data_IF_444449153273
#
_entry.id   IF_444449153273
#
_cell.length_a   1.000
_cell.length_b   1.000
_cell.length_c   1.000
_cell.angle_alpha   90.00
_cell.angle_beta   90.00
_cell.angle_gamma   90.00
#
_symmetry.space_group_name_H-M   'P 1'
#
loop_
_entity.id
_entity.type
_entity.pdbx_description
1 polymer ?
#
# COMPACT_ATOMS: atom_id res chain seq x y z
N UNK A 1 2.41 18.20 -42.18
CA UNK A 1 1.74 16.81 -42.61
C UNK A 1 0.96 15.96 -41.44
N UNK A 2 2.04 15.49 -40.90
CA UNK A 2 1.74 14.54 -39.51
C UNK A 2 0.41 14.86 -38.36
N UNK A 3 0.51 16.26 -38.12
CA UNK A 3 -0.29 17.13 -37.27
C UNK A 3 -2.02 16.94 -38.21
N UNK A 4 -2.10 17.07 -39.25
CA UNK A 4 -3.14 17.30 -40.03
C UNK A 4 -3.53 15.47 -39.96
N UNK A 5 -2.86 14.73 -40.56
CA UNK A 5 -2.99 13.34 -40.57
C UNK A 5 -3.59 12.62 -39.09
N UNK A 6 -3.13 13.54 -37.97
CA UNK A 6 -3.37 13.18 -36.65
C UNK A 6 -4.95 13.55 -36.45
N UNK A 7 -5.13 15.12 -36.89
CA UNK A 7 -6.42 15.52 -36.84
C UNK A 7 -7.40 14.97 -37.30
N UNK A 8 -7.58 14.68 -38.42
CA UNK A 8 -8.29 13.60 -39.24
C UNK A 8 -8.68 12.49 -38.88
N UNK A 9 -7.52 11.88 -38.09
CA UNK A 9 -7.75 10.59 -37.66
C UNK A 9 -8.22 10.21 -35.95
N UNK A 10 -8.47 10.96 -35.53
CA UNK A 10 -8.87 11.14 -34.15
C UNK A 10 -10.01 12.52 -34.15
N UNK A 11 -10.82 11.78 -34.01
CA UNK A 11 -12.24 12.80 -33.87
C UNK A 11 -12.56 13.42 -32.42
N UNK A 12 -11.41 14.19 -32.25
CA UNK A 12 -11.21 14.76 -30.97
C UNK A 12 -12.60 15.60 -30.98
N UNK A 13 -13.37 16.20 -31.40
CA UNK A 13 -14.38 16.72 -30.51
C UNK A 13 -15.74 15.75 -30.44
N UNK A 14 -15.33 15.10 -31.01
CA UNK A 14 -16.46 13.70 -30.51
C UNK A 14 -16.12 13.19 -29.47
N UNK A 15 -14.84 12.73 -29.36
CA UNK A 15 -14.55 12.43 -27.76
C UNK A 15 -14.82 13.16 -26.82
N UNK A 16 -14.31 14.48 -26.84
CA UNK A 16 -14.26 15.42 -25.57
C UNK A 16 -15.52 15.59 -24.99
N UNK A 17 -16.89 15.88 -26.31
CA UNK A 17 -18.27 15.58 -26.43
C UNK A 17 -18.87 14.18 -25.37
N UNK A 18 -18.14 13.27 -25.64
CA UNK A 18 -18.31 11.89 -24.95
C UNK A 18 -17.64 11.72 -23.28
N UNK A 19 -16.68 12.31 -23.50
CA UNK A 19 -15.95 12.60 -21.99
C UNK A 19 -16.74 13.70 -21.35
N UNK A 20 -17.42 14.61 -21.93
CA UNK A 20 -17.51 15.47 -20.82
C UNK A 20 -19.31 14.90 -20.74
N UNK A 21 -20.11 14.27 -21.61
CA UNK A 21 -21.13 13.85 -21.13
C UNK A 21 -20.98 12.69 -19.72
N UNK A 22 -19.99 11.58 -20.25
CA UNK A 22 -19.62 10.57 -19.68
C UNK A 22 -19.54 10.93 -18.10
N UNK A 23 -18.79 11.74 -18.07
CA UNK A 23 -18.67 13.08 -17.02
C UNK A 23 -19.68 13.63 -15.85
N UNK A 24 -20.21 14.17 -17.15
CA UNK A 24 -21.63 14.79 -16.53
C UNK A 24 -22.55 14.22 -15.67
N UNK A 25 -22.63 12.53 -16.58
CA UNK A 25 -23.50 11.53 -16.11
C UNK A 25 -23.23 10.91 -14.93
N UNK A 26 -21.81 10.43 -15.12
CA UNK A 26 -21.35 9.75 -13.86
C UNK A 26 -21.11 10.41 -12.51
N UNK A 27 -20.45 11.81 -12.77
CA UNK A 27 -20.49 12.88 -11.40
C UNK A 27 -22.14 12.82 -10.73
N UNK A 28 -22.95 13.02 -11.71
CA UNK A 28 -24.44 13.48 -10.97
C UNK A 28 -25.21 12.10 -10.43
N UNK A 29 -24.36 11.32 -11.01
CA UNK A 29 -25.00 9.64 -10.88
C UNK A 29 -26.22 9.98 -11.45
N UNK A 30 -26.49 10.30 -13.06
CA UNK A 30 -27.86 10.53 -13.72
C UNK A 30 -28.39 11.37 -13.44
N UNK A 31 -27.90 12.65 -12.64
CA UNK A 31 -28.63 13.28 -12.32
C UNK A 31 -29.52 13.58 -10.82
N UNK A 32 -28.93 12.38 -9.84
CA UNK A 32 -29.76 11.79 -9.00
C UNK A 32 -28.88 12.59 -7.57
N UNK A 33 -27.89 13.04 -7.97
CA UNK A 33 -27.02 13.58 -6.88
C UNK A 33 -26.70 14.73 -7.59
N UNK A 34 -27.00 15.94 -7.53
CA UNK A 34 -26.93 17.58 -8.26
C UNK A 34 -25.46 17.84 -7.37
N UNK A 35 -25.11 17.67 -6.33
CA UNK A 35 -24.00 18.06 -5.95
C UNK A 35 -22.53 17.39 -6.20
N UNK A 36 -23.07 16.32 -7.02
CA UNK A 36 -21.68 15.72 -7.59
C UNK A 36 -20.66 16.44 -8.86
N UNK A 37 -21.44 17.69 -9.09
CA UNK A 37 -20.31 17.89 -10.09
C UNK A 37 -19.66 19.56 -9.65
N UNK A 38 -20.00 19.63 -8.17
CA UNK A 38 -19.20 20.51 -7.22
C UNK A 38 -17.99 19.97 -6.42
N UNK A 39 -17.94 17.89 -6.12
CA UNK A 39 -16.96 17.21 -5.70
C UNK A 39 -15.89 17.35 -6.62
N UNK A 40 -16.67 16.80 -8.24
CA UNK A 40 -15.38 17.24 -9.26
C UNK A 40 -14.76 18.81 -9.49
N UNK A 41 -15.72 19.68 -9.37
CA UNK A 41 -14.30 21.03 -8.85
C UNK A 41 -13.52 20.64 -8.42
N UNK A 42 -13.91 20.69 -7.04
CA UNK A 42 -13.22 20.20 -5.67
C UNK A 42 -12.11 19.41 -5.38
N UNK A 43 -11.79 18.52 -6.83
CA UNK A 43 -11.08 17.31 -6.50
C UNK A 43 -10.18 17.92 -7.93
N UNK A 44 -10.67 18.80 -9.02
CA UNK A 44 -9.78 19.34 -10.10
C UNK A 44 -9.02 20.46 -9.46
N UNK A 45 -9.79 21.36 -8.45
CA UNK A 45 -8.89 21.89 -7.40
C UNK A 45 -7.62 21.49 -6.78
N UNK A 46 -7.81 20.84 -6.19
CA UNK A 46 -7.02 19.80 -5.13
C UNK A 46 -6.04 19.37 -6.00
N UNK A 47 -6.06 18.42 -7.33
CA UNK A 47 -5.65 18.17 -8.49
C UNK A 47 -4.61 19.23 -8.94
N UNK A 48 -5.03 20.34 -9.52
CA UNK A 48 -3.97 21.77 -9.61
C UNK A 48 -3.13 21.81 -8.85
N UNK A 49 -3.76 21.95 -7.28
CA UNK A 49 -2.68 22.50 -6.34
C UNK A 49 -2.13 21.43 -5.76
N UNK A 50 -2.16 20.10 -5.82
CA UNK A 50 -1.04 18.94 -6.02
C UNK A 50 -0.21 18.65 -7.17
N UNK A 51 0.12 19.64 -7.91
CA UNK A 51 1.18 19.59 -8.64
C UNK A 51 1.64 20.62 -7.92
N UNK A 52 1.60 21.61 -7.02
CA UNK A 52 3.23 22.32 -6.44
C UNK A 52 2.71 22.60 -5.29
N UNK A 53 1.89 22.27 -4.22
CA UNK A 53 1.95 21.34 -3.11
C UNK A 53 1.63 19.97 -2.64
N UNK A 54 3.78 19.61 -2.51
CA UNK A 54 3.03 18.37 -2.41
C UNK A 54 2.68 18.10 -0.30
N UNK A 55 2.00 16.36 -0.50
CA UNK A 55 2.15 16.53 0.60
C UNK A 55 3.82 16.04 2.02
N UNK A 56 3.37 16.49 2.78
CA UNK A 56 4.42 16.63 4.23
C UNK A 56 5.19 15.34 4.28
N UNK A 57 6.47 14.90 3.84
CA UNK A 57 7.36 13.83 3.86
C UNK A 57 6.72 13.03 3.00
N UNK A 58 6.02 13.03 2.23
CA UNK A 58 5.77 12.18 1.27
C UNK A 58 7.20 11.93 0.00
N UNK A 59 7.72 10.56 -0.27
CA UNK A 59 8.33 10.39 -1.11
C UNK A 59 8.67 11.04 -2.05
N UNK A 60 9.29 11.50 -3.44
CA UNK A 60 9.85 11.79 -4.41
C UNK A 60 9.05 10.35 -5.17
N UNK A 61 8.38 10.80 -5.80
CA UNK A 61 7.62 10.23 -7.03
C UNK A 61 6.81 9.06 -6.38
N UNK A 62 6.05 9.52 -5.19
CA UNK A 62 5.13 8.48 -4.44
C UNK A 62 4.70 7.76 -5.15
N UNK A 63 3.54 7.70 -5.84
CA UNK A 63 2.85 7.06 -7.11
C UNK A 63 3.55 5.60 -7.85
N UNK A 64 4.84 5.83 -8.22
CA UNK A 64 5.44 5.54 -8.72
C UNK A 64 6.22 4.25 -7.63
N UNK A 65 6.90 4.93 -6.53
CA UNK A 65 7.13 3.76 -5.66
C UNK A 65 6.21 3.27 -5.25
N UNK A 66 5.45 3.40 -4.86
CA UNK A 66 4.01 2.31 -4.23
C UNK A 66 3.60 1.57 -5.46
N UNK A 67 3.43 1.43 -6.55
CA UNK A 67 3.41 0.77 -7.45
C UNK A 67 4.25 -0.29 -7.98
N UNK A 68 5.58 0.24 -7.86
CA UNK A 68 7.00 -0.74 -7.82
C UNK A 68 6.86 -1.60 -6.39
N UNK A 69 6.79 -1.27 -5.39
CA UNK A 69 6.55 -2.37 -4.06
C UNK A 69 5.14 -3.21 -3.80
N UNK A 70 4.53 -2.42 -4.35
CA UNK A 70 3.05 -3.45 -4.62
C UNK A 70 3.06 -3.94 -5.42
N UNK A 71 3.61 -3.99 -7.03
CA UNK A 71 2.85 -4.37 -8.55
C UNK A 71 4.42 -4.65 -9.36
N UNK A 72 5.66 -5.46 -8.56
CA UNK A 72 6.81 -5.63 -9.36
C UNK A 72 6.31 -6.25 -10.27
N UNK A 73 5.17 -7.62 -10.39
CA UNK A 73 5.12 -8.50 -11.50
C UNK A 73 4.21 -7.43 -12.74
N UNK A 74 3.49 -6.61 -12.27
CA UNK A 74 2.87 -5.99 -13.74
C UNK A 74 4.18 -5.10 -14.23
N UNK A 75 5.29 -4.24 -13.20
CA UNK A 75 5.87 -3.57 -13.55
C UNK A 75 7.39 -4.46 -14.70
N UNK A 76 7.54 -5.85 -14.44
CA UNK A 76 8.40 -6.81 -15.24
C UNK A 76 7.74 -6.81 -16.49
N UNK A 77 6.21 -7.65 -16.19
CA UNK A 77 6.04 -8.07 -16.95
C UNK A 77 5.34 -6.86 -18.25
N UNK A 78 5.15 -5.88 -17.74
CA UNK A 78 4.48 -4.84 -18.42
C UNK A 78 5.37 -3.77 -18.90
N UNK A 79 6.38 -3.79 -18.76
CA UNK A 79 7.41 -3.48 -19.41
C UNK A 79 8.29 -4.87 -20.89
N UNK A 80 8.13 -6.27 -20.28
CA UNK A 80 8.43 -7.09 -21.17
C UNK A 80 7.51 -6.93 -22.36
N UNK A 81 6.25 -6.35 -21.91
CA UNK A 81 4.81 -6.69 -22.93
C UNK A 81 4.90 -5.12 -23.71
N UNK A 82 5.48 -4.40 -23.37
CA UNK A 82 5.84 -2.93 -23.89
C UNK A 82 6.69 -3.24 -24.96
N UNK A 83 7.90 -4.37 -24.76
CA UNK A 83 8.91 -4.27 -25.52
C UNK A 83 7.99 -5.05 -26.64
N UNK A 84 7.18 -6.17 -26.38
CA UNK A 84 6.76 -7.47 -27.29
C UNK A 84 5.84 -5.93 -28.16
N UNK A 85 5.05 -5.24 -27.49
CA UNK A 85 3.88 -4.19 -28.85
C UNK A 85 5.15 -3.68 -29.67
N UNK A 86 6.61 -3.10 -29.24
CA UNK A 86 7.21 -2.25 -29.57
C UNK A 86 7.59 -3.16 -31.39
N UNK A 87 7.92 -4.28 -30.70
CA UNK A 87 9.04 -5.05 -31.17
C UNK A 87 8.12 -6.23 -32.61
N UNK A 88 6.71 -5.80 -32.82
CA UNK A 88 5.68 -6.93 -33.00
C UNK A 88 5.43 -6.87 -34.14
N UNK A 89 5.58 -7.54 -35.41
CA UNK A 89 5.49 -7.37 -36.69
C UNK A 89 4.30 -6.73 -37.52
N UNK A 90 4.29 -5.58 -37.97
CA UNK A 90 2.99 -4.79 -38.19
C UNK A 90 2.14 -5.46 -38.89
N UNK A 91 2.71 -6.61 -40.05
CA UNK A 91 1.57 -7.34 -40.86
C UNK A 91 1.10 -8.48 -40.29
N UNK A 92 1.68 -9.01 -38.96
CA UNK A 92 0.69 -10.06 -38.64
C UNK A 92 0.03 -9.99 -37.00
N UNK A 93 0.53 -8.55 -36.76
CA UNK A 93 -0.60 -8.30 -35.57
C UNK A 93 -1.73 -7.81 -35.64
N UNK A 94 -2.73 -8.10 -35.50
CA UNK A 94 -4.02 -7.23 -35.85
C UNK A 94 -4.38 -5.49 -35.68
N UNK A 95 -4.43 -4.93 -36.08
CA UNK A 95 -4.85 -3.48 -36.26
C UNK A 95 -5.00 -2.70 -34.62
N UNK A 96 -6.59 -3.66 -33.80
CA UNK A 96 -6.41 -3.33 -32.65
C UNK A 96 -5.73 -3.79 -31.94
N UNK A 97 -5.33 -4.92 -31.41
CA UNK A 97 -4.44 -5.02 -30.85
C UNK A 97 -3.19 -4.00 -30.62
N UNK A 98 -2.63 -4.28 -32.17
CA UNK A 98 -1.21 -2.66 -31.88
C UNK A 98 -1.85 -1.65 -31.69
N UNK A 99 -2.82 -0.83 -31.84
CA UNK A 99 -3.44 0.45 -31.27
C UNK A 99 -3.75 0.41 -29.98
N UNK A 100 -4.27 -0.87 -29.60
CA UNK A 100 -3.93 -0.78 -27.47
C UNK A 100 -2.89 -0.94 -27.05
N UNK A 101 -2.28 -1.68 -27.66
CA UNK A 101 -0.86 -1.57 -27.15
C UNK A 101 0.18 -0.30 -26.69
N UNK A 102 0.09 0.14 -28.36
CA UNK A 102 0.84 1.58 -28.06
C UNK A 102 -0.31 2.44 -27.52
N UNK A 103 -1.43 2.77 -27.20
CA UNK A 103 -1.90 3.63 -26.49
C UNK A 103 -1.98 3.13 -24.79
N UNK A 104 -1.76 1.87 -24.79
CA UNK A 104 -1.11 1.44 -23.30
C UNK A 104 0.90 2.28 -22.91
N UNK A 105 1.16 1.91 -23.75
CA UNK A 105 2.42 2.61 -23.97
C UNK A 105 2.45 4.38 -23.15
N UNK A 106 1.57 4.68 -24.20
CA UNK A 106 1.51 6.04 -24.21
C UNK A 106 1.25 6.52 -22.67
N UNK A 107 0.03 5.86 -22.89
CA UNK A 107 -0.57 6.13 -21.23
C UNK A 107 0.70 5.66 -20.02
N UNK A 108 1.09 4.79 -20.04
CA UNK A 108 2.62 4.29 -18.99
C UNK A 108 3.67 5.61 -19.01
N UNK A 109 3.77 6.26 -20.38
CA UNK A 109 4.75 7.44 -20.01
C UNK A 109 4.24 8.53 -19.54
N UNK A 110 2.99 8.68 -19.92
CA UNK A 110 2.55 10.17 -19.35
C UNK A 110 2.10 9.56 -17.92
N UNK A 111 1.28 8.82 -17.35
CA UNK A 111 1.61 8.56 -15.92
C UNK A 111 2.69 8.63 -15.16
N UNK A 112 4.01 7.76 -15.70
CA UNK A 112 5.30 7.93 -15.15
C UNK A 112 5.53 9.29 -15.17
N UNK A 113 5.64 9.77 -15.88
CA UNK A 113 5.54 11.76 -16.31
C UNK A 113 5.09 12.27 -14.78
N UNK A 114 3.59 11.92 -15.19
CA UNK A 114 2.31 12.80 -13.80
C UNK A 114 3.56 12.44 -12.55
N UNK A 115 3.74 10.91 -12.22
CA UNK A 115 4.21 10.92 -10.97
C UNK A 115 5.52 11.22 -10.48
N UNK A 116 5.96 11.84 -11.71
CA UNK A 116 7.34 12.67 -11.59
C UNK A 116 7.49 13.77 -10.68
N UNK A 117 6.09 14.80 -11.39
CA UNK A 117 6.06 15.85 -11.63
C UNK A 117 4.94 16.43 -10.45
N UNK A 118 3.97 15.40 -9.97
CA UNK A 118 2.96 15.19 -9.22
C UNK A 118 3.21 15.56 -7.78
N UNK A 119 3.44 16.41 -7.07
CA UNK A 119 4.23 16.66 -5.58
C UNK A 119 2.95 15.97 -4.87
N UNK A 120 1.44 16.44 -4.61
CA UNK A 120 0.43 16.00 -4.08
C UNK A 120 0.48 14.17 -4.22
N UNK A 121 1.38 13.71 -5.28
CA UNK A 121 1.05 11.92 -5.46
C UNK A 121 0.74 11.06 -3.96
N UNK A 122 -0.46 10.54 -4.12
CA UNK A 122 -0.52 9.62 -3.01
C UNK A 122 -0.77 8.36 -3.84
N UNK A 123 -0.26 7.07 -2.70
CA UNK A 123 -0.52 6.02 -3.12
C UNK A 123 -1.83 5.53 -4.04
N UNK A 124 -2.62 5.98 -3.81
CA UNK A 124 -3.91 5.76 -4.93
C UNK A 124 -4.30 6.40 -6.35
N UNK A 125 -2.55 7.29 -6.09
CA UNK A 125 -2.11 7.65 -7.57
C UNK A 125 -1.63 6.50 -8.74
N UNK A 126 -0.60 5.81 -7.76
CA UNK A 126 -0.46 4.72 -8.36
C UNK A 126 -1.27 3.72 -9.28
N UNK A 127 -2.16 3.62 -9.14
CA UNK A 127 -3.30 3.25 -10.46
C UNK A 127 -3.17 3.90 -11.72
N UNK A 128 -3.06 4.92 -11.82
CA UNK A 128 -2.49 5.40 -13.31
C UNK A 128 -0.95 4.79 -13.82
N UNK A 129 -0.37 4.33 -12.87
CA UNK A 129 0.79 3.72 -13.69
C UNK A 129 0.19 1.92 -13.62
N UNK A 130 -0.74 1.72 -13.02
CA UNK A 130 -1.28 -0.03 -12.21
C UNK A 130 -1.72 -0.31 -13.49
N UNK A 131 -2.82 0.45 -13.87
CA UNK A 131 -3.49 -0.05 -15.03
C UNK A 131 -3.03 -0.54 -16.21
N UNK A 132 -2.19 1.12 -17.24
CA UNK A 132 -1.35 0.45 -18.30
C UNK A 132 -0.60 -0.51 -18.10
N UNK A 133 0.40 -0.69 -17.20
CA UNK A 133 1.47 -2.10 -16.52
C UNK A 133 0.70 -3.38 -16.97
N UNK A 134 -0.51 -3.64 -16.02
CA UNK A 134 -1.59 -4.29 -15.90
C UNK A 134 -2.43 -4.78 -17.88
N UNK A 135 -2.48 -3.93 -18.07
CA UNK A 135 -2.69 -4.45 -19.80
C UNK A 135 -1.45 -4.95 -20.54
N UNK A 136 -0.58 -3.99 -20.16
CA UNK A 136 0.89 -4.15 -20.78
C UNK A 136 0.88 -5.93 -20.49
N UNK A 137 1.41 -6.40 -18.87
CA UNK A 137 1.52 -7.53 -18.59
C UNK A 137 1.16 -8.43 -19.56
N UNK A 138 -0.37 -8.27 -20.10
CA UNK A 138 -0.99 -9.43 -20.50
C UNK A 138 -0.77 -10.26 -21.24
N UNK A 139 -0.11 -9.39 -22.52
CA UNK A 139 0.75 -9.46 -23.62
C UNK A 139 2.11 -10.18 -23.49
N UNK A 140 2.70 -10.01 -22.09
CA UNK A 140 4.05 -10.47 -21.83
C UNK A 140 3.47 -11.98 -20.86
N UNK A 141 1.99 -12.07 -20.34
CA UNK A 141 2.01 -13.16 -20.02
C UNK A 141 1.48 -14.43 -20.56
N UNK A 142 0.41 -13.44 -22.04
CA UNK A 142 -0.01 -14.75 -22.76
C UNK A 142 1.03 -15.30 -23.85
N UNK A 143 1.73 -15.12 -23.99
CA UNK A 143 3.38 -15.16 -24.89
C UNK A 143 3.65 -16.28 -24.02
N UNK A 144 3.75 -16.27 -22.24
CA UNK A 144 5.07 -17.00 -21.49
C UNK A 144 4.21 -18.52 -21.61
N UNK A 145 2.65 -18.14 -21.60
CA UNK A 145 2.04 -19.19 -21.72
C UNK A 145 1.73 -20.15 -22.87
N UNK A 146 1.87 -19.75 -23.24
CA UNK A 146 1.71 -20.26 -25.13
C UNK A 146 2.89 -21.48 -25.40
N UNK A 147 2.26 -22.51 -25.98
CA UNK A 147 2.66 -23.57 -26.14
C UNK A 147 3.90 -23.11 -27.12
N UNK A 148 5.41 -24.04 -26.27
CA UNK A 148 6.33 -24.12 -26.63
C UNK A 148 6.52 -24.29 -28.22
N UNK A 149 6.68 -24.07 -29.51
CA UNK A 149 6.80 -24.46 -30.55
C UNK A 149 8.25 -24.07 -30.99
N UNK A 150 8.95 -25.24 -31.32
CA UNK A 150 10.29 -24.57 -31.65
C UNK A 150 10.38 -25.68 -32.82
N UNK A 151 11.41 -25.39 -33.83
CA UNK A 151 11.56 -26.43 -35.21
C UNK A 151 12.76 -27.34 -34.97
N UNK A 152 13.39 -26.62 -34.14
CA UNK A 152 14.65 -27.86 -34.10
C UNK A 152 14.52 -29.07 -32.87
N UNK A 153 13.60 -28.33 -31.84
CA UNK A 153 13.38 -29.28 -31.00
C UNK A 153 12.09 -29.66 -30.30
N UNK A 154 11.94 -30.85 -30.08
CA UNK A 154 10.88 -31.60 -29.81
C UNK A 154 10.89 -31.15 -28.08
N UNK A 155 9.64 -30.32 -27.76
CA UNK A 155 9.64 -29.58 -26.53
C UNK A 155 8.51 -30.57 -25.45
N UNK A 156 8.91 -31.35 -24.61
CA UNK A 156 7.82 -31.41 -23.99
C UNK A 156 6.35 -30.94 -23.06
N UNK A 157 5.33 -31.02 -23.21
CA UNK A 157 4.57 -29.83 -22.60
C UNK A 157 4.90 -29.41 -21.27
N UNK A 158 5.56 -30.75 -20.37
CA UNK A 158 5.60 -30.23 -18.63
C UNK A 158 7.24 -29.51 -18.39
N UNK A 159 7.87 -29.75 -19.56
CA UNK A 159 9.37 -29.13 -19.43
C UNK A 159 9.85 -27.69 -19.29
N UNK A 160 8.74 -27.03 -19.48
CA UNK A 160 9.17 -25.11 -18.83
C UNK A 160 8.25 -25.34 -17.92
N UNK A 161 6.95 -26.03 -17.37
CA UNK A 161 6.54 -26.23 -16.19
C UNK A 161 7.43 -26.26 -14.65
N UNK A 162 8.08 -27.76 -14.89
CA UNK A 162 9.41 -28.31 -14.26
C UNK A 162 10.24 -27.12 -14.48
N UNK A 163 10.88 -26.62 -15.04
CA UNK A 163 12.02 -25.53 -14.81
C UNK A 163 11.67 -24.20 -14.52
N UNK A 164 10.07 -23.74 -14.65
CA UNK A 164 9.06 -23.00 -13.82
C UNK A 164 9.40 -23.67 -12.44
N UNK A 165 8.94 -24.78 -11.57
CA UNK A 165 8.81 -25.24 -10.90
C UNK A 165 10.24 -24.71 -10.17
N UNK A 166 11.15 -25.29 -10.59
CA UNK A 166 12.99 -25.64 -10.20
C UNK A 166 12.89 -24.09 -9.55
N UNK A 167 12.68 -23.29 -10.36
CA UNK A 167 12.99 -21.63 -10.91
C UNK A 167 12.19 -20.64 -9.15
N UNK A 168 10.74 -21.22 -9.11
CA UNK A 168 10.20 -20.86 -7.70
C UNK A 168 11.10 -21.29 -6.99
N UNK A 169 11.00 -22.73 -6.57
CA UNK A 169 12.08 -23.44 -5.41
C UNK A 169 13.16 -22.65 -5.41
N UNK A 170 14.04 -22.07 -6.10
CA UNK A 170 15.21 -21.30 -6.00
C UNK A 170 14.94 -19.96 -5.36
N UNK A 171 14.52 -19.58 -6.17
CA UNK A 171 14.04 -17.79 -5.97
C UNK A 171 13.03 -18.18 -4.00
N UNK A 172 12.29 -18.95 -3.46
CA UNK A 172 11.69 -19.23 -2.79
C UNK A 172 13.15 -19.22 -1.33
N UNK A 173 14.32 -20.27 -2.04
CA UNK A 173 15.63 -20.02 -0.95
C UNK A 173 15.94 -19.02 -0.90
N UNK A 174 16.48 -18.23 -2.09
CA UNK A 174 16.61 -17.07 -1.97
C UNK A 174 15.75 -15.99 -0.97
N UNK A 175 14.67 -15.95 -1.22
CA UNK A 175 13.69 -14.88 -0.94
C UNK A 175 13.80 -15.54 1.06
N UNK A 176 14.05 -16.32 1.49
CA UNK A 176 13.98 -16.75 2.85
C UNK A 176 15.60 -16.29 3.56
N UNK A 177 16.28 -16.90 2.86
CA UNK A 177 17.40 -16.52 3.91
C UNK A 177 17.59 -14.77 3.44
N UNK A 178 17.44 -13.83 2.28
CA UNK A 178 17.31 -12.39 2.15
C UNK A 178 16.46 -11.84 3.52
N UNK A 179 15.67 -12.57 3.53
CA UNK A 179 14.85 -11.92 4.68
C UNK A 179 15.25 -12.00 6.19
N UNK A 180 15.90 -13.41 6.79
CA UNK A 180 17.04 -13.44 7.24
C UNK A 180 17.95 -12.32 7.88
N UNK A 181 19.10 -12.44 6.20
CA UNK A 181 19.96 -11.16 6.56
C UNK A 181 19.60 -9.91 6.40
N UNK A 182 18.46 -9.81 6.13
CA UNK A 182 17.81 -8.30 6.49
C UNK A 182 17.22 -8.06 7.95
N UNK A 183 17.40 -9.34 8.83
CA UNK A 183 16.67 -9.04 9.77
C UNK A 183 17.77 -8.79 10.45
N UNK A 184 19.43 -9.48 10.37
CA UNK A 184 20.63 -9.32 11.01
C UNK A 184 20.80 -7.79 10.66
N UNK A 185 20.93 -7.21 9.66
CA UNK A 185 20.91 -6.02 9.29
C UNK A 185 20.21 -4.62 10.25
N UNK A 186 19.46 -5.07 10.61
CA UNK A 186 18.95 -4.42 11.48
C UNK A 186 19.32 -4.37 12.44
N UNK A 187 20.39 -5.57 13.10
CA UNK A 187 20.41 -5.08 14.57
C UNK A 187 22.21 -4.61 14.85
N UNK A 188 22.52 -4.33 13.58
CA UNK A 188 24.18 -3.74 13.19
C UNK A 188 23.98 -2.20 13.14
N UNK A 189 24.69 -1.44 13.62
CA UNK A 189 25.05 -0.57 13.51
C UNK A 189 25.39 -0.05 11.45
N UNK A 190 24.48 1.44 11.36
CA UNK A 190 24.46 1.55 9.89
C UNK A 190 25.73 1.88 8.94
N UNK A 191 26.73 2.27 9.99
CA UNK A 191 27.77 3.19 9.42
C UNK A 191 29.21 2.32 8.54
N UNK A 192 29.08 0.97 9.01
CA UNK A 192 30.01 0.08 8.64
C UNK A 192 29.34 -1.14 7.99
N UNK A 193 30.44 -1.69 6.99
CA UNK A 193 29.62 -2.82 6.45
C UNK A 193 29.85 -4.11 7.65
N UNK A 194 28.84 -4.90 8.02
CA UNK A 194 28.50 -5.46 8.75
C UNK A 194 29.47 -6.62 8.83
N UNK A 195 30.46 -6.99 9.94
CA UNK A 195 30.96 -8.10 9.68
C UNK A 195 29.83 -9.29 10.11
N UNK A 196 29.67 -10.09 8.88
CA UNK A 196 28.79 -10.84 8.93
C UNK A 196 29.19 -12.07 9.66
N UNK A 197 28.41 -13.11 10.61
CA UNK A 197 28.79 -14.21 11.71
C UNK A 197 28.95 -15.56 10.24
N UNK A 198 29.63 -16.14 11.11
CA UNK A 198 29.60 -17.51 10.17
C UNK A 198 28.31 -17.71 9.56
N UNK A 199 27.36 -17.65 10.73
CA UNK A 199 25.93 -18.33 9.94
C UNK A 199 25.36 -17.57 8.75
N UNK A 200 25.37 -16.10 8.98
CA UNK A 200 24.83 -14.81 7.92
C UNK A 200 25.55 -15.28 6.94
N UNK A 201 26.86 -15.73 7.29
CA UNK A 201 27.82 -16.15 5.51
C UNK A 201 27.23 -17.02 5.36
N UNK A 202 26.70 -17.82 5.88
CA UNK A 202 25.94 -18.98 5.35
C UNK A 202 24.73 -18.91 4.52
N UNK A 203 24.23 -18.30 5.24
CA UNK A 203 22.95 -17.79 4.55
C UNK A 203 23.23 -16.88 3.41
N UNK A 204 23.55 -16.00 3.20
CA UNK A 204 24.28 -14.97 2.37
C UNK A 204 24.91 -16.18 0.87
N UNK A 205 25.82 -16.91 1.61
CA UNK A 205 25.68 -17.85 0.65
C UNK A 205 25.03 -18.66 -0.30
N UNK A 206 23.75 -19.29 0.82
CA UNK A 206 22.70 -20.06 -0.11
C UNK A 206 22.11 -19.28 -1.04
N UNK A 207 21.69 -17.87 -0.77
CA UNK A 207 21.00 -16.85 -1.84
C UNK A 207 22.13 -16.96 -2.98
N UNK A 208 23.78 -16.37 -2.65
CA UNK A 208 24.52 -17.43 -4.28
C UNK A 208 24.13 -18.45 -5.08
N UNK A 209 24.18 -19.35 -4.24
CA UNK A 209 23.98 -20.79 -4.76
C UNK A 209 22.62 -20.74 -5.12
N UNK A 210 21.75 -20.48 -4.79
CA UNK A 210 20.24 -20.38 -5.06
C UNK A 210 20.27 -19.95 -6.82
N UNK A 211 20.23 -18.42 -6.13
CA UNK A 211 20.71 -18.11 -8.03
C UNK A 211 21.49 -18.57 -8.77
N UNK A 212 22.40 -18.98 -8.64
CA UNK A 212 23.92 -19.61 -9.50
C UNK A 212 22.78 -21.03 -10.23
N UNK A 213 22.04 -21.65 -9.00
CA UNK A 213 21.40 -23.18 -9.17
C UNK A 213 20.48 -22.49 -10.57
N UNK A 214 19.33 -21.45 -10.11
CA UNK A 214 18.60 -21.09 -11.20
C UNK A 214 19.29 -20.62 -12.82
N UNK A 215 20.39 -19.88 -12.34
CA UNK A 215 20.94 -19.73 -14.30
C UNK A 215 21.54 -21.23 -14.84
N UNK A 216 21.83 -22.07 -13.57
CA UNK A 216 22.59 -23.04 -14.34
C UNK A 216 21.18 -24.40 -15.06
N UNK A 217 20.36 -23.95 -14.04
CA UNK A 217 18.58 -24.70 -14.33
C UNK A 217 18.11 -24.07 -16.08
N UNK A 218 18.66 -22.77 -16.24
CA UNK A 218 18.13 -22.13 -17.64
C UNK A 218 18.95 -22.73 -18.41
N UNK A 219 20.16 -22.73 -18.36
CA UNK A 219 21.31 -23.32 -19.46
C UNK A 219 21.04 -24.75 -19.65
N UNK A 220 21.22 -26.09 -18.18
CA UNK A 220 20.56 -27.15 -18.57
C UNK A 220 19.34 -27.32 -19.53
N UNK A 221 17.52 -26.60 -19.09
CA UNK A 221 16.55 -26.35 -19.96
C UNK A 221 16.93 -26.27 -21.56
N UNK A 222 17.63 -24.87 -21.13
CA UNK A 222 18.17 -24.68 -22.90
C UNK A 222 19.09 -25.39 -23.83
N UNK A 223 19.78 -25.93 -23.76
CA UNK A 223 20.73 -27.05 -23.95
C UNK A 223 19.74 -28.60 -24.02
N UNK A 224 18.84 -28.88 -23.21
CA UNK A 224 18.42 -30.08 -23.35
C UNK A 224 17.08 -30.09 -24.85
N UNK A 225 15.74 -28.94 -24.27
CA UNK A 225 14.78 -28.86 -24.92
C UNK A 225 14.89 -27.51 -25.68
N UNK A 226 16.45 -26.73 -26.28
CA UNK A 226 16.11 -25.57 -26.78
C UNK A 226 15.92 -24.01 -25.93
N UNK A 227 16.45 -22.97 -26.28
CA UNK A 227 16.42 -21.88 -25.66
C UNK A 227 15.10 -21.48 -25.43
N UNK A 228 14.26 -21.34 -26.31
CA UNK A 228 12.62 -21.26 -25.97
C UNK A 228 12.11 -21.65 -24.86
N UNK A 229 12.41 -23.13 -24.38
CA UNK A 229 12.32 -23.87 -23.61
C UNK A 229 12.17 -23.64 -21.84
N UNK A 230 13.41 -22.90 -22.24
CA UNK A 230 14.18 -22.23 -20.93
C UNK A 230 13.18 -20.77 -20.69
N UNK A 231 12.99 -19.67 -21.76
CA UNK A 231 12.36 -18.44 -21.73
C UNK A 231 10.92 -18.83 -21.12
N UNK A 232 10.19 -19.63 -22.06
CA UNK A 232 9.05 -19.97 -21.01
C UNK A 232 9.21 -20.59 -19.58
N UNK A 233 9.50 -21.11 -19.57
CA UNK A 233 9.50 -21.86 -18.22
C UNK A 233 10.21 -20.82 -16.73
N UNK A 234 11.21 -19.74 -17.34
CA UNK A 234 11.65 -18.64 -16.64
C UNK A 234 10.59 -17.14 -16.47
N UNK A 235 9.75 -17.20 -17.52
CA UNK A 235 8.10 -16.64 -17.34
C UNK A 235 7.60 -17.06 -16.76
N UNK A 236 7.13 -18.63 -16.66
CA UNK A 236 5.97 -19.06 -16.26
C UNK A 236 6.29 -18.88 -14.23
N UNK A 237 7.78 -19.39 -14.04
CA UNK A 237 8.39 -19.34 -12.99
C UNK A 237 8.38 -17.73 -12.17
N UNK A 238 8.67 -16.99 -12.91
CA UNK A 238 8.75 -14.93 -12.48
C UNK A 238 7.22 -14.65 -12.57
N UNK A 239 6.52 -14.91 -12.85
CA UNK A 239 4.68 -15.11 -12.87
C UNK A 239 4.61 -15.34 -11.86
N UNK A 240 4.53 -16.82 -11.38
CA UNK A 240 4.02 -17.56 -10.19
C UNK A 240 5.12 -16.97 -9.03
N UNK A 241 6.42 -16.05 -9.06
CA UNK A 241 6.71 -15.84 -7.90
C UNK A 241 6.65 -14.32 -7.58
N UNK A 242 6.50 -13.77 -8.36
CA UNK A 242 5.79 -12.41 -8.40
C UNK A 242 4.67 -11.90 -8.56
N UNK A 243 3.50 -13.18 -8.59
CA UNK A 243 2.17 -13.12 -8.44
C UNK A 243 1.47 -13.28 -6.82
N UNK A 244 2.55 -14.50 -5.99
CA UNK A 244 3.10 -14.44 -5.04
C UNK A 244 2.97 -13.42 -4.18
N UNK A 245 4.45 -12.97 -4.49
CA UNK A 245 4.78 -11.70 -3.75
C UNK A 245 4.18 -10.63 -3.77
N UNK A 246 3.02 -10.16 -4.97
CA UNK A 246 2.11 -9.05 -4.72
C UNK A 246 1.07 -9.09 -4.50
N UNK A 247 0.66 -10.35 -4.49
CA UNK A 247 -0.64 -11.28 -3.54
C UNK A 247 -0.34 -10.85 -1.95
N UNK A 248 0.81 -11.62 -1.58
CA UNK A 248 1.31 -11.27 -0.50
C UNK A 248 1.51 -9.99 0.35
N UNK A 249 1.97 -8.93 -1.10
CA UNK A 249 2.11 -7.51 -0.43
C UNK A 249 0.66 -7.22 -0.18
N UNK A 250 0.00 -7.21 -1.08
CA UNK A 250 -1.92 -6.28 -0.79
C UNK A 250 -2.26 -6.78 -0.07
N UNK A 251 -2.03 -8.49 0.34
CA UNK A 251 -3.05 -8.64 1.82
C UNK A 251 -2.41 -8.32 2.94
N UNK A 252 -0.78 -8.01 2.98
CA UNK A 252 -0.22 -7.50 4.09
C UNK A 252 -0.64 -6.11 4.68
N UNK A 253 -1.13 -5.57 3.48
CA UNK A 253 -1.59 -3.40 4.03
C UNK A 253 -2.77 -3.90 3.93
N UNK A 254 -3.55 -4.67 3.15
CA UNK A 254 -5.25 -4.79 3.53
C UNK A 254 -5.33 -5.31 5.21
N UNK A 255 -4.83 -6.54 5.28
CA UNK A 255 -5.27 -6.93 6.64
C UNK A 255 -4.59 -7.09 8.12
N UNK A 256 -3.02 -6.90 7.51
CA UNK A 256 -2.79 -7.29 8.78
C UNK A 256 -1.56 -6.35 9.37
N UNK A 257 -1.41 -5.37 8.30
CA UNK A 257 -0.52 -3.96 8.82
C UNK A 257 -1.50 -3.39 8.56
N UNK A 258 -2.67 -3.35 8.98
CA UNK A 258 -3.87 -2.04 8.02
C UNK A 258 -3.35 -0.75 9.03
N UNK A 259 -2.92 -1.37 10.63
CA UNK A 259 -2.07 -0.09 11.17
C UNK A 259 -0.52 -0.18 11.30
N UNK A 260 0.09 -0.26 10.27
CA UNK A 260 1.10 -0.16 10.48
C UNK A 260 1.60 1.11 9.44
N UNK A 261 2.30 2.40 10.04
CA UNK A 261 2.04 3.56 9.53
C UNK A 261 3.37 3.48 8.39
N UNK A 262 4.17 2.70 8.52
CA UNK A 262 5.22 1.87 7.74
C UNK A 262 4.55 1.35 6.21
N UNK A 263 3.81 1.11 5.92
CA UNK A 263 2.88 0.69 4.55
C UNK A 263 2.91 1.93 3.75
N UNK A 264 2.93 1.88 2.59
CA UNK A 264 3.02 3.06 1.64
C UNK A 264 1.15 3.33 1.53
N UNK A 265 0.21 2.19 1.59
CA UNK A 265 -1.06 2.31 1.40
C UNK A 265 -1.24 3.36 2.97
N UNK A 266 -1.06 3.34 3.65
CA UNK A 266 -1.67 3.83 5.08
C UNK A 266 -0.49 5.06 5.99
N UNK A 267 -0.01 6.13 5.19
CA UNK A 267 0.58 7.13 5.84
C UNK A 267 0.39 7.78 7.59
N UNK A 268 -1.32 7.86 7.42
CA UNK A 268 -1.63 8.10 8.84
C UNK A 268 -2.44 7.16 9.59
N UNK A 269 -2.48 5.99 9.29
CA UNK A 269 -2.98 4.58 9.87
C UNK A 269 -3.90 5.11 11.19
N UNK A 270 -5.70 4.19 11.84
CA UNK A 270 -5.67 4.33 12.62
C UNK A 270 -4.88 3.52 13.93
N UNK A 271 -4.86 3.55 14.76
CA UNK A 271 -3.94 3.17 15.35
C UNK A 271 -4.96 1.21 16.33
N UNK A 272 -4.23 0.72 16.65
CA UNK A 272 -5.02 -0.64 17.17
C UNK A 272 -5.72 -0.18 18.43
N UNK A 273 -5.42 0.99 19.31
CA UNK A 273 -5.34 1.15 21.03
C UNK A 273 -6.94 1.84 20.47
N UNK A 274 -7.53 2.22 19.21
CA UNK A 274 -8.93 2.45 19.41
C UNK A 274 -10.05 1.71 19.67
N UNK A 275 -9.57 -0.20 19.28
CA UNK A 275 -10.09 -1.03 19.89
C UNK A 275 -10.03 -1.24 21.34
N UNK A 276 -8.50 -0.85 22.19
CA UNK A 276 -8.67 -0.65 23.64
C UNK A 276 -9.54 0.31 24.03
N UNK A 277 -9.70 1.43 23.42
CA UNK A 277 -10.31 2.69 23.89
C UNK A 277 -11.78 2.29 23.92
N UNK A 278 -12.48 1.94 22.77
CA UNK A 278 -13.54 1.47 22.72
C UNK A 278 -14.35 0.71 23.80
N UNK A 279 -13.54 -0.86 24.14
CA UNK A 279 -13.65 -1.67 24.94
C UNK A 279 -13.60 -1.22 26.71
N UNK A 280 -12.58 -0.33 27.01
CA UNK A 280 -12.38 0.30 27.99
C UNK A 280 -13.58 1.48 28.68
N UNK A 281 -14.50 2.44 26.96
CA UNK A 281 -15.37 2.84 26.95
C UNK A 281 -16.41 1.92 27.76
N UNK A 282 -16.51 0.79 26.44
CA UNK A 282 -17.77 -0.28 27.05
C UNK A 282 -17.87 -0.48 28.31
N UNK A 283 -16.24 -1.11 29.01
CA UNK A 283 -16.36 -1.64 30.08
C UNK A 283 -17.22 -0.59 31.08
N UNK A 284 -16.34 1.07 31.39
CA UNK A 284 -16.74 1.75 32.32
C UNK A 284 -18.48 2.20 31.98
N UNK A 285 -18.78 2.41 30.84
CA UNK A 285 -20.13 2.63 30.96
C UNK A 285 -21.02 1.53 31.59
N UNK A 286 -20.66 0.08 31.22
CA UNK A 286 -21.45 -1.11 31.91
C UNK A 286 -21.40 -1.00 33.47
N UNK A 287 -20.53 -0.46 33.93
CA UNK A 287 -20.26 -0.03 35.41
C UNK A 287 -21.13 0.86 35.23
N UNK A 288 -21.32 2.27 35.10
CA UNK A 288 -21.80 3.22 35.36
C UNK A 288 -23.40 3.39 35.21
N UNK A 289 -23.79 2.45 34.03
CA UNK A 289 -24.84 2.69 33.93
C UNK A 289 -25.81 1.04 33.77
N UNK A 290 -24.88 -0.03 33.62
CA UNK A 290 -25.18 -1.23 33.44
C UNK A 290 -26.06 -1.44 31.89
N UNK A 291 -25.41 -0.68 31.22
CA UNK A 291 -25.28 -0.80 29.34
C UNK A 291 -23.39 0.00 28.25
N UNK A 292 -23.90 -1.16 27.96
CA UNK A 292 -22.76 -0.96 27.22
C UNK A 292 -22.10 0.43 26.49
N UNK A 293 -23.33 0.95 26.07
CA UNK A 293 -23.03 2.26 25.29
C UNK A 293 -23.54 3.83 25.79
N UNK A 294 -24.17 3.40 27.20
CA UNK A 294 -25.66 4.86 27.66
C UNK A 294 -24.83 5.84 28.64
N UNK A 295 -23.42 5.45 29.00
CA UNK A 295 -22.54 6.05 30.10
C UNK A 295 -22.79 7.76 29.28
N UNK A 296 -22.64 8.99 29.93
CA UNK A 296 -22.33 9.93 29.15
C UNK A 296 -20.35 10.21 29.25
N UNK A 297 -20.36 10.87 28.23
CA UNK A 297 -18.66 11.32 27.54
C UNK A 297 -18.76 12.55 27.20
N UNK A 298 -17.55 13.18 28.20
CA UNK A 298 -17.46 14.20 27.98
C UNK A 298 -16.25 14.39 27.15
N UNK A 299 -15.96 14.92 25.92
CA UNK A 299 -14.93 14.77 24.99
C UNK A 299 -14.72 16.31 24.91
N UNK A 300 -13.26 16.73 24.81
CA UNK A 300 -12.07 17.65 24.58
C UNK A 300 -12.35 18.23 22.98
N UNK A 301 -12.67 19.20 22.45
CA UNK A 301 -12.54 19.40 21.32
C UNK A 301 -11.39 19.31 20.56
N UNK A 302 -10.29 19.72 21.12
CA UNK A 302 -8.73 19.47 20.88
C UNK A 302 -8.54 18.46 20.49
N UNK A 303 -8.74 17.13 20.95
CA UNK A 303 -9.03 15.84 20.88
C UNK A 303 -9.43 15.28 19.46
N UNK A 304 -10.62 16.12 18.74
CA UNK A 304 -11.62 15.61 17.70
C UNK A 304 -11.08 16.28 16.64
N UNK A 305 -10.70 17.62 16.43
CA UNK A 305 -10.26 18.21 15.40
C UNK A 305 -9.94 18.19 14.27
N UNK A 306 -9.07 17.10 14.54
CA UNK A 306 -7.92 16.53 13.49
C UNK A 306 -8.14 14.96 13.47
N UNK A 307 -8.89 14.29 14.63
CA UNK A 307 -8.95 12.79 14.60
C UNK A 307 -10.32 11.81 14.46
N UNK A 308 -10.04 11.95 12.82
CA UNK A 308 -11.15 10.94 12.23
C UNK A 308 -11.51 9.92 12.83
N UNK A 309 -10.70 9.37 13.23
CA UNK A 309 -10.94 7.83 13.87
C UNK A 309 -11.27 7.50 15.02
N UNK A 310 -11.17 8.92 16.20
CA UNK A 310 -12.11 8.98 16.93
C UNK A 310 -13.02 9.24 17.46
N UNK A 311 -13.57 10.32 16.45
CA UNK A 311 -14.98 10.51 15.64
C UNK A 311 -15.82 9.02 15.52
N UNK A 312 -15.30 8.36 14.68
CA UNK A 312 -15.74 6.85 14.35
C UNK A 312 -15.88 6.55 15.22
N UNK A 313 -15.29 5.89 16.18
CA UNK A 313 -15.16 5.31 17.49
C UNK A 313 -16.12 5.62 18.34
N UNK A 314 -16.19 6.76 18.67
CA UNK A 314 -17.26 7.41 19.39
C UNK A 314 -18.66 7.28 18.71
N UNK A 315 -18.89 7.30 17.71
CA UNK A 315 -20.72 7.29 16.68
C UNK A 315 -21.21 6.13 17.78
N UNK A 316 -20.91 4.94 18.30
CA UNK A 316 -21.76 3.50 19.48
C UNK A 316 -22.05 4.64 20.35
N UNK A 317 -21.36 5.53 20.49
CA UNK A 317 -22.12 5.89 22.35
C UNK A 317 -22.73 7.13 21.74
N UNK A 318 -24.31 7.16 22.07
CA UNK A 318 -25.30 8.39 21.70
C UNK A 318 -25.00 9.46 22.87
N UNK A 319 -24.62 9.10 24.08
CA UNK A 319 -24.60 10.38 25.03
C UNK A 319 -23.13 11.17 25.29
N UNK A 320 -22.32 11.34 24.20
CA UNK A 320 -21.17 11.78 24.10
C UNK A 320 -21.41 13.57 23.40
N UNK A 321 -20.86 14.30 24.61
CA UNK A 321 -20.66 15.98 23.89
C UNK A 321 -19.32 16.49 24.01
N UNK A 322 -19.12 17.30 23.27
CA UNK A 322 -17.79 17.98 22.96
C UNK A 322 -18.17 18.98 23.90
N UNK A 323 -17.04 19.80 24.43
CA UNK A 323 -16.47 20.79 25.20
C UNK A 323 -15.15 21.20 24.80
N UNK A 324 -14.84 22.86 24.87
CA UNK A 324 -14.14 23.46 24.43
C UNK A 324 -12.62 23.11 25.15
N UNK A 325 -12.75 22.53 26.41
CA UNK A 325 -11.97 22.37 27.78
C UNK A 325 -12.73 21.35 28.90
N UNK A 326 -11.91 20.64 29.20
CA UNK A 326 -12.06 19.51 30.43
C UNK A 326 -11.76 20.74 31.48
N UNK A 327 -12.46 20.81 33.01
CA UNK A 327 -12.92 21.66 33.54
C UNK A 327 -13.22 21.20 34.63
N UNK A 328 -13.83 21.25 36.23
CA UNK A 328 -13.93 21.37 37.40
C UNK A 328 -15.49 20.83 37.35
N UNK A 329 -16.14 21.40 36.46
CA UNK A 329 -17.53 21.63 36.05
C UNK A 329 -17.88 20.32 35.56
N UNK A 330 -16.84 19.42 34.76
CA UNK A 330 -17.18 17.71 34.20
C UNK A 330 -17.31 16.67 35.44
N UNK A 331 -18.28 16.18 35.67
CA UNK A 331 -18.22 15.52 36.53
C UNK A 331 -19.21 14.30 35.42
N UNK A 332 -19.10 13.85 34.33
CA UNK A 332 -19.50 12.36 33.69
C UNK A 332 -18.71 11.40 34.19
N UNK A 333 -19.16 9.89 33.82
CA UNK A 333 -18.42 8.93 33.79
C UNK A 333 -17.26 8.91 33.75
N UNK A 334 -17.23 9.61 31.95
CA UNK A 334 -15.86 9.20 31.07
C UNK A 334 -15.69 10.94 30.61
N UNK A 335 -14.64 11.26 31.01
CA UNK A 335 -13.80 12.20 30.05
C UNK A 335 -12.80 12.08 29.19
N UNK A 336 -12.65 12.39 27.98
CA UNK A 336 -11.56 12.38 26.99
C UNK A 336 -10.28 13.80 26.57
N UNK A 337 -9.60 13.83 26.93
CA UNK A 337 -8.60 14.94 26.11
C UNK A 337 -7.80 14.68 25.94
N UNK A 338 -6.57 15.78 26.02
CA UNK A 338 -5.45 15.73 25.46
C UNK A 338 -4.14 16.07 26.50
N UNK A 339 -5.13 16.43 27.43
CA UNK A 339 -4.42 17.32 28.42
C UNK A 339 -3.69 16.53 29.49
N UNK A 340 -2.64 16.24 30.01
CA UNK A 340 -1.96 15.06 31.07
C UNK A 340 -2.82 15.26 32.52
N UNK A 341 -3.34 16.50 32.72
CA UNK A 341 -4.42 16.39 34.33
C UNK A 341 -5.38 17.64 34.26
N UNK A 342 -6.32 17.07 33.56
CA UNK A 342 -7.25 18.14 33.15
C UNK A 342 -8.09 18.56 34.80
N UNK A 343 -8.20 19.77 35.28
CA UNK A 343 -9.20 19.84 36.27
C UNK A 343 -10.31 19.78 36.05
N UNK A 344 -10.57 18.37 36.80
CA UNK A 344 -12.36 17.53 36.87
C UNK A 344 -12.66 17.70 37.98
N UNK A 345 -14.00 17.30 37.75
CA UNK A 345 -15.05 17.59 39.48
C UNK A 345 -14.67 16.52 40.41
N UNK A 346 -14.18 15.34 39.91
CA UNK A 346 -13.89 14.40 41.02
C UNK A 346 -12.74 14.16 40.68
N UNK A 347 -11.99 12.42 41.49
CA UNK A 347 -11.19 12.11 41.02
C UNK A 347 -10.89 10.43 40.41
N UNK A 348 -10.26 10.70 38.86
CA UNK A 348 -10.31 10.09 37.92
C UNK A 348 -8.80 9.15 37.65
N UNK A 349 -9.07 8.03 37.22
CA UNK A 349 -8.02 7.07 36.52
C UNK A 349 -7.78 7.69 34.70
N UNK A 350 -6.58 8.28 34.53
CA UNK A 350 -6.21 8.30 33.30
C UNK A 350 -5.29 6.75 32.11
N UNK A 351 -5.83 7.08 30.83
CA UNK A 351 -5.24 5.73 30.28
C UNK A 351 -4.38 6.92 28.84
N UNK A 352 -3.19 6.84 28.85
CA UNK A 352 -3.18 7.82 27.45
C UNK A 352 -2.85 6.85 26.27
N UNK A 353 -3.80 6.94 25.63
CA UNK A 353 -4.07 5.62 23.95
C UNK A 353 -3.41 6.63 22.95
N UNK A 354 -2.40 6.42 22.04
CA UNK A 354 -2.23 6.88 20.70
C UNK A 354 -3.28 6.22 19.80
N UNK A 355 -3.68 7.64 19.30
CA UNK A 355 -5.14 7.28 18.16
C UNK A 355 -4.29 7.09 16.59
N UNK A 356 -3.32 7.92 16.32
CA UNK A 356 -2.60 7.42 15.17
C UNK A 356 -1.25 7.70 15.66
N UNK A 357 -0.36 7.05 14.36
CA UNK A 357 1.10 6.67 14.43
C UNK A 357 1.57 6.89 13.15
N UNK A 358 2.86 7.69 13.12
CA UNK A 358 3.69 8.55 11.65
C UNK A 358 4.84 7.29 11.53
N UNK A 359 5.25 7.40 10.51
CA UNK A 359 6.50 7.24 10.22
C UNK A 359 6.81 7.49 8.62
N UNK A 360 8.22 8.13 8.56
CA UNK A 360 8.92 8.76 7.71
C UNK A 360 9.53 8.04 6.52
N UNK A 361 9.43 7.55 5.25
CA UNK A 361 10.72 7.07 4.50
C UNK A 361 11.78 7.56 4.72
N UNK A 362 12.11 8.67 4.49
CA UNK A 362 12.98 9.60 5.31
C UNK A 362 14.11 9.14 5.95
N UNK A 363 13.33 8.40 6.64
CA UNK A 363 14.06 7.91 8.10
C UNK A 363 14.69 6.53 7.72
N UNK A 364 13.98 5.88 6.50
CA UNK A 364 14.57 4.51 6.17
C UNK A 364 16.12 4.62 5.91
N UNK A 365 16.96 4.30 6.14
CA UNK A 365 18.43 3.76 6.02
C UNK A 365 18.38 2.67 4.73
N UNK A 366 19.61 2.62 4.03
CA UNK A 366 19.48 1.84 2.91
C UNK A 366 20.27 0.38 3.16
N UNK A 367 20.42 0.07 3.78
CA UNK A 367 20.31 -1.39 4.51
C UNK A 367 19.05 -1.99 5.04
N UNK A 368 18.28 -1.33 5.80
CA UNK A 368 16.61 -1.22 6.34
C UNK A 368 15.91 -1.42 4.85
N UNK A 369 16.34 -1.48 3.46
CA UNK A 369 15.24 -1.28 2.56
C UNK A 369 14.73 -2.70 2.29
N UNK A 370 15.68 -4.03 2.33
CA UNK A 370 15.44 -5.24 2.18
C UNK A 370 14.29 -5.68 2.61
N UNK A 371 14.67 -5.17 4.63
CA UNK A 371 14.23 -5.86 5.73
C UNK A 371 12.25 -5.00 5.60
N UNK A 372 12.73 -3.73 5.52
CA UNK A 372 11.40 -2.85 5.08
C UNK A 372 10.28 -3.46 3.64
N UNK A 373 11.05 -3.81 2.91
CA UNK A 373 10.31 -4.35 1.43
C UNK A 373 9.53 -5.56 1.81
N UNK A 374 9.87 -6.23 2.50
CA UNK A 374 9.73 -7.75 2.66
C UNK A 374 8.09 -7.97 4.04
N UNK A 375 9.31 -7.39 5.31
CA UNK A 375 8.39 -7.24 6.33
C UNK A 375 7.90 -5.82 6.92
N UNK A 376 8.18 -4.66 6.27
CA UNK A 376 8.05 -3.37 6.84
C UNK A 376 8.70 -3.28 8.27
N UNK A 377 9.86 -4.03 8.00
CA UNK A 377 10.51 -3.67 9.25
C UNK A 377 11.98 -2.70 9.14
N UNK A 378 11.99 -1.75 10.22
CA UNK A 378 12.85 -0.64 10.22
C UNK A 378 13.73 -0.53 10.99
N UNK A 379 15.01 -0.06 11.68
CA UNK A 379 15.49 0.64 12.45
C UNK A 379 14.61 1.36 13.48
N UNK A 380 14.04 2.61 13.09
CA UNK A 380 13.11 3.45 13.74
C UNK A 380 11.69 3.21 13.87
N UNK A 381 11.51 3.20 14.74
CA UNK A 381 10.13 2.48 15.19
C UNK A 381 9.03 4.04 15.08
N UNK A 382 7.96 3.82 14.43
CA UNK A 382 6.67 4.58 14.05
C UNK A 382 6.19 5.07 15.51
N UNK A 383 6.39 6.42 15.56
CA UNK A 383 6.04 7.21 16.80
C UNK A 383 4.55 7.58 16.60
N UNK A 384 3.84 7.88 17.94
CA UNK A 384 2.80 8.16 17.67
C UNK A 384 2.72 9.88 17.77
N UNK A 385 1.89 10.15 16.45
CA UNK A 385 1.56 11.57 16.08
C UNK A 385 0.22 11.85 16.45
N UNK A 386 -1.03 11.42 16.96
CA UNK A 386 -1.84 12.05 17.91
C UNK A 386 -1.93 10.37 18.91
N UNK A 387 -2.58 11.32 20.39
CA UNK A 387 -2.74 10.94 20.95
C UNK A 387 -3.73 11.35 22.21
N UNK A 388 -5.01 10.92 22.79
CA UNK A 388 -6.05 10.79 23.56
C UNK A 388 -5.80 9.95 24.94
N UNK A 389 -5.88 10.93 26.29
CA UNK A 389 -6.25 10.68 27.41
C UNK A 389 -7.46 10.36 28.30
N UNK A 390 -7.85 8.69 27.96
CA UNK A 390 -8.95 8.39 28.54
C UNK A 390 -9.08 8.74 30.32
N UNK A 391 -9.72 9.46 30.85
CA UNK A 391 -10.14 9.57 31.81
C UNK A 391 -11.50 8.56 32.51
N UNK A 392 -11.46 8.17 33.19
CA UNK A 392 -12.58 7.27 34.10
C UNK A 392 -12.91 7.47 35.46
N UNK A 393 -14.23 7.62 35.84
CA UNK A 393 -13.84 8.51 37.60
C UNK A 393 -13.74 7.43 38.48
N UNK A 394 -12.95 7.22 39.45
CA UNK A 394 -12.29 6.40 40.33
C UNK A 394 -13.42 5.05 40.89
N UNK A 395 -14.48 6.42 41.15
CA UNK A 395 -15.88 5.47 41.47
C UNK A 395 -16.20 4.03 41.00
N UNK A 396 -16.51 4.37 39.55
CA UNK A 396 -16.62 3.45 38.04
C UNK A 396 -15.61 2.61 38.14
N UNK A 397 -14.49 3.13 38.35
CA UNK A 397 -13.18 2.22 38.02
C UNK A 397 -12.67 0.99 38.93
N UNK A 398 -13.63 1.43 40.27
CA UNK A 398 -13.53 0.68 41.28
C UNK A 398 -12.14 0.31 42.79
N UNK A 399 -11.45 1.68 42.42
CA UNK A 399 -10.46 2.57 43.18
C UNK A 399 -10.39 2.90 44.42
N UNK A 400 -11.90 3.24 44.84
CA UNK A 400 -12.05 3.62 46.04
C UNK A 400 -11.59 2.96 47.23
N UNK A 401 -10.87 2.89 47.77
CA UNK A 401 -10.31 2.60 49.24
C UNK A 401 -11.53 2.62 49.89
N UNK A 402 -11.97 1.46 50.07
CA UNK A 402 -12.38 1.38 51.83
C UNK A 402 -11.90 1.40 52.80
N UNK A 403 -12.05 2.82 53.37
CA UNK A 403 -11.90 3.54 54.78
C UNK A 403 -12.27 2.20 55.66
N UNK A 404 -11.65 1.41 56.35
CA UNK A 404 -12.50 0.76 57.35
C UNK A 404 -12.93 1.26 58.23
N UNK A 405 -14.06 1.26 58.35
CA UNK A 405 -14.88 2.27 59.81
C UNK A 405 -14.52 1.91 61.02
#
# INVERSE_FOLDING_TARGET
>A
QAWQALRSALPLPKMGLAAAIALIAGSTALFTIPSGLSHIGAALEASLRGIVVGMPDAPFAFPLLASLVYEPLFALFGLVGAYFVLNADPERTPLAERFIGRALIGWLIVAAAASLVYAGGTADHALWLTLPLAGLSAFAIVRALAPVQDRYWHVPIWAPYLHAILLVATLFIAGVNLIWVGRVTLSMMPELFPPLQQQDLMRALMIVLALALSVITFFLIGSTWGARAAWHGTGIGLLIFLGLYSFNAGWQAAVNKFDDPRELWHVNPSSRNLNLLVKTLETASLRATGAPTMAEIVVERAAIENNAPLRWALHKFPNHRYVDVLSSAVNAPIAIGVQPEPALGASYVGQRLATQSGWFLSTLQYWDTLSWLYNRQTRVMPQPSAHVIVWVRADIYGVEEVTPS
#
